data_IF_626105328632
#
_entry.id   IF_626105328632
#
_cell.length_a   1.000
_cell.length_b   1.000
_cell.length_c   1.000
_cell.angle_alpha   90.00
_cell.angle_beta   90.00
_cell.angle_gamma   90.00
#
_symmetry.space_group_name_H-M   'P 1'
#
loop_
_entity.id
_entity.type
_entity.pdbx_description
1 polymer ?
#
# COMPACT_ATOMS: atom_id res chain seq x y z
N UNK A 1 3.67 4.45 0.79
CA UNK A 1 4.95 5.22 0.42
C UNK A 1 5.12 5.59 -0.65
N UNK A 2 5.71 6.09 -1.15
CA UNK A 2 6.39 6.61 -3.30
C UNK A 2 7.26 5.25 -3.34
N UNK A 3 8.12 4.93 -2.48
CA UNK A 3 8.97 3.84 -2.41
C UNK A 3 8.68 2.35 -2.72
N UNK A 4 7.77 2.06 -1.35
CA UNK A 4 6.75 0.82 -1.39
C UNK A 4 5.72 0.83 -2.82
N UNK A 5 5.61 1.38 -3.81
CA UNK A 5 5.04 1.12 -4.47
C UNK A 5 5.81 0.77 -5.89
N UNK A 6 6.83 1.36 -6.12
CA UNK A 6 8.25 1.08 -6.95
C UNK A 6 9.07 -0.37 -6.20
N UNK A 7 8.79 -0.33 -5.28
CA UNK A 7 9.37 -1.67 -4.43
C UNK A 7 8.65 -2.87 -4.70
N UNK A 8 7.29 -3.03 -4.69
CA UNK A 8 6.51 -4.06 -4.65
C UNK A 8 6.22 -4.98 -5.58
N UNK A 9 6.12 -3.80 -6.70
CA UNK A 9 5.63 -4.72 -8.05
C UNK A 9 6.76 -5.24 -8.34
N UNK A 10 8.44 -5.06 -8.19
CA UNK A 10 9.61 -5.17 -8.94
C UNK A 10 9.80 -6.68 -7.67
N UNK A 11 9.38 -6.91 -6.56
CA UNK A 11 9.54 -8.13 -5.43
C UNK A 11 8.59 -9.06 -5.75
N UNK A 12 7.60 -8.28 -6.08
CA UNK A 12 6.30 -9.67 -6.65
C UNK A 12 6.89 -10.38 -7.75
N UNK A 13 7.02 -9.54 -8.71
CA UNK A 13 7.86 -9.88 -9.73
C UNK A 13 8.66 -10.99 -10.39
N UNK A 14 10.03 -10.93 -8.93
CA UNK A 14 11.10 -11.37 -9.17
C UNK A 14 10.61 -12.62 -7.72
N UNK A 15 9.48 -12.50 -7.29
CA UNK A 15 9.46 -14.17 -6.50
C UNK A 15 8.08 -14.73 -7.24
N UNK A 16 7.31 -14.48 -8.57
CA UNK A 16 6.74 -14.53 -9.25
C UNK A 16 5.25 -14.81 -8.48
N UNK A 17 4.85 -14.48 -7.63
CA UNK A 17 3.87 -14.09 -6.32
C UNK A 17 2.79 -12.32 -6.92
N UNK A 18 1.12 -12.92 -6.92
CA UNK A 18 0.36 -11.76 -7.03
C UNK A 18 0.48 -10.45 -6.07
N UNK A 19 0.64 -9.47 -6.76
CA UNK A 19 0.67 -8.26 -5.93
C UNK A 19 -0.85 -7.57 -5.96
N UNK A 20 -1.74 -6.75 -4.77
CA UNK A 20 -2.70 -6.13 -5.28
C UNK A 20 -2.23 -5.02 -4.85
N UNK A 21 -2.39 -4.15 -5.78
CA UNK A 21 -2.25 -2.26 -5.17
C UNK A 21 -2.90 -2.03 -5.15
N UNK A 22 -2.91 -0.66 -3.73
CA UNK A 22 -3.54 0.13 -3.57
C UNK A 22 -5.07 -0.07 -2.99
N UNK A 23 -4.86 -0.70 -2.00
CA UNK A 23 -6.05 -1.91 -1.11
C UNK A 23 -6.14 -0.99 -0.37
N UNK A 24 -7.70 -0.84 0.09
CA UNK A 24 -8.16 0.25 0.81
C UNK A 24 -8.89 -0.59 2.93
N UNK A 25 -9.03 -2.02 2.25
CA UNK A 25 -9.16 -3.11 3.54
C UNK A 25 -8.04 -4.34 3.10
N UNK A 26 -7.54 -5.09 4.36
CA UNK A 26 -7.00 -6.47 3.90
C UNK A 26 -7.47 -7.16 5.18
N UNK A 27 -8.18 -8.49 4.69
CA UNK A 27 -8.68 -9.43 6.11
C UNK A 27 -7.82 -10.34 6.09
N UNK A 28 -8.17 -11.54 6.66
CA UNK A 28 -7.72 -13.03 6.64
C UNK A 28 -8.94 -13.58 6.51
N UNK A 29 -8.88 -14.58 5.71
CA UNK A 29 -10.40 -15.55 5.76
C UNK A 29 -10.03 -16.72 5.11
N UNK A 30 -11.31 -17.63 5.00
CA UNK A 30 -10.74 -18.87 4.37
C UNK A 30 -11.63 -18.78 2.62
N UNK A 31 -10.62 -19.37 2.06
CA UNK A 31 -12.10 -19.25 0.46
C UNK A 31 -12.11 -20.81 0.02
N UNK A 32 -13.55 -20.84 -0.20
CA UNK A 32 -13.79 -21.96 -1.15
C UNK A 32 -13.81 -21.79 -2.57
N UNK A 33 -12.83 -21.96 -3.41
CA UNK A 33 -12.99 -22.43 -4.89
C UNK A 33 -14.20 -23.61 -5.28
N UNK A 34 -15.64 -22.96 -5.67
CA UNK A 34 -16.46 -23.74 -5.59
C UNK A 34 -15.94 -24.80 -7.28
N UNK A 35 -15.27 -23.94 -8.47
CA UNK A 35 -15.03 -24.60 -9.21
C UNK A 35 -14.25 -25.87 -9.20
N UNK A 36 -13.64 -25.49 -8.21
CA UNK A 36 -12.65 -27.13 -7.91
C UNK A 36 -12.66 -27.84 -6.50
N UNK A 37 -13.46 -27.39 -5.45
CA UNK A 37 -14.32 -27.59 -5.03
C UNK A 37 -12.70 -27.64 -3.24
N UNK A 38 -12.00 -27.06 -3.88
CA UNK A 38 -10.91 -26.80 -3.09
C UNK A 38 -10.73 -25.50 -1.99
N UNK A 39 -11.07 -26.13 -0.57
CA UNK A 39 -10.93 -24.73 0.79
C UNK A 39 -9.62 -24.25 0.79
N UNK A 40 -9.10 -22.92 0.56
CA UNK A 40 -8.14 -22.49 0.69
C UNK A 40 -8.09 -21.95 2.23
N UNK A 41 -6.84 -21.60 3.02
CA UNK A 41 -7.49 -21.31 4.26
C UNK A 41 -6.06 -20.10 4.48
N UNK A 42 -6.23 -19.33 5.05
CA UNK A 42 -5.65 -17.87 5.66
C UNK A 42 -4.88 -17.51 4.49
N UNK A 43 -6.46 -16.93 3.59
CA UNK A 43 -6.14 -16.29 2.66
C UNK A 43 -6.11 -14.64 2.59
N UNK A 44 -5.33 -14.02 2.15
CA UNK A 44 -5.10 -12.55 2.31
C UNK A 44 -6.36 -11.64 1.56
N UNK A 45 -7.18 -11.16 2.06
CA UNK A 45 -8.47 -10.58 0.77
C UNK A 45 -8.43 -9.12 1.13
N UNK A 46 -7.51 -8.95 -0.59
CA UNK A 46 -7.19 -7.55 -0.77
C UNK A 46 -8.29 -6.66 -1.37
N UNK A 47 -8.84 -5.71 -0.85
CA UNK A 47 -10.24 -5.25 -0.91
C UNK A 47 -9.30 -4.16 -1.65
N UNK A 48 -9.86 -3.83 -2.44
CA UNK A 48 -9.67 -2.27 -3.19
C UNK A 48 -11.21 -1.71 -3.96
N UNK A 49 -11.27 -0.43 -4.13
CA UNK A 49 -12.06 0.21 -5.06
C UNK A 49 -11.83 -0.05 -6.38
N UNK A 50 -12.41 -0.58 -7.47
CA UNK A 50 -11.89 -0.77 -9.00
C UNK A 50 -12.63 0.54 -9.51
N UNK A 51 -12.85 0.29 -10.84
CA UNK A 51 -13.56 1.88 -11.46
C UNK A 51 -14.14 3.18 -11.42
N UNK A 52 -13.96 3.78 -11.35
CA UNK A 52 -15.10 5.14 -10.48
C UNK A 52 -15.37 4.93 -9.57
N UNK A 53 -14.86 4.26 -8.17
CA UNK A 53 -15.22 4.16 -7.02
C UNK A 53 -16.42 3.22 -6.44
N UNK A 54 -17.20 2.84 -7.30
CA UNK A 54 -19.11 2.36 -7.05
C UNK A 54 -18.94 0.80 -7.13
N UNK A 55 -17.23 0.24 -7.89
CA UNK A 55 -17.32 -1.21 -7.32
C UNK A 55 -16.08 -1.24 -6.53
N UNK A 56 -16.07 -2.62 -5.53
CA UNK A 56 -15.57 -2.75 -4.84
C UNK A 56 -15.05 -4.15 -5.22
N UNK A 57 -13.90 -4.76 -5.18
CA UNK A 57 -13.00 -5.82 -5.80
C UNK A 57 -12.15 -6.53 -4.60
N UNK A 58 -12.69 -7.41 -4.54
CA UNK A 58 -12.37 -8.39 -3.87
C UNK A 58 -11.12 -9.80 -4.13
N UNK A 59 -10.09 -9.37 -4.22
CA UNK A 59 -8.70 -10.66 -5.08
C UNK A 59 -7.83 -11.25 -4.04
N UNK A 60 -7.92 -12.04 -4.09
CA UNK A 60 -7.25 -13.60 -3.65
C UNK A 60 -6.30 -14.07 -4.28
N UNK A 61 -5.19 -14.76 -3.50
CA UNK A 61 -4.56 -15.61 -4.35
C UNK A 61 -3.78 -16.37 -3.45
N UNK A 62 -4.73 -17.76 -4.02
CA UNK A 62 -4.31 -18.73 -3.41
C UNK A 62 -3.38 -19.60 -3.57
N UNK A 63 -2.69 -20.15 -4.62
CA UNK A 63 -1.74 -20.76 -4.30
C UNK A 63 -0.28 -20.14 -4.50
N UNK A 64 -0.05 -19.10 -4.56
CA UNK A 64 1.52 -18.47 -4.83
C UNK A 64 1.60 -17.51 -3.07
N UNK A 65 2.96 -17.62 -2.85
CA UNK A 65 3.24 -17.35 -1.47
C UNK A 65 4.63 -16.30 -2.01
N UNK A 66 5.16 -14.82 -1.21
CA UNK A 66 4.11 -14.42 -0.24
C UNK A 66 3.01 -13.95 -0.89
N UNK A 67 2.04 -13.73 -0.22
CA UNK A 67 0.48 -12.92 -0.35
C UNK A 67 0.98 -11.96 -0.37
N UNK A 68 0.65 -10.46 -1.46
CA UNK A 68 1.44 -9.22 -1.22
C UNK A 68 0.18 -8.31 -1.78
N UNK A 69 0.64 -7.13 -0.89
CA UNK A 69 -0.39 -6.11 -1.04
C UNK A 69 0.32 -5.06 -1.01
N UNK A 70 -0.27 -3.66 -1.64
CA UNK A 70 0.10 -2.17 -1.48
C UNK A 70 -0.87 -1.80 -0.34
N UNK A 71 -0.82 -0.73 0.35
CA UNK A 71 -1.76 -0.34 0.97
C UNK A 71 -1.97 1.56 0.55
N UNK A 72 -2.45 2.37 0.27
CA UNK A 72 -2.31 3.64 0.51
C UNK A 72 -2.27 4.26 1.63
N UNK A 73 -1.42 5.45 1.74
CA UNK A 73 -1.24 6.27 2.74
C UNK A 73 -2.21 6.64 3.30
N UNK A 74 -3.18 6.87 4.48
CA UNK A 74 -4.30 7.35 5.09
C UNK A 74 -5.29 6.73 5.08
N UNK A 75 -5.18 5.32 4.42
CA UNK A 75 -6.79 4.73 3.98
C UNK A 75 -7.26 4.12 5.53
N UNK A 76 -5.74 2.93 6.05
CA UNK A 76 -5.82 2.53 7.26
C UNK A 76 -5.72 3.36 8.42
N UNK A 77 -6.59 3.51 9.49
CA UNK A 77 -6.48 3.69 10.98
C UNK A 77 -5.35 3.06 11.29
N UNK A 78 -4.43 3.88 11.94
CA UNK A 78 -3.25 3.00 12.54
C UNK A 78 -4.11 2.54 14.11
N UNK A 79 -3.83 1.35 14.97
CA UNK A 79 -4.48 0.64 15.45
C UNK A 79 -3.12 0.18 16.02
N UNK A 80 -3.15 0.76 17.56
CA UNK A 80 -2.04 -0.30 18.42
C UNK A 80 -2.40 -1.96 19.37
N UNK A 81 -2.19 -2.62 18.78
CA UNK A 81 -2.63 -3.94 19.50
C UNK A 81 -1.98 -4.43 20.62
N UNK A 82 -0.76 -4.26 20.51
CA UNK A 82 0.09 -4.15 21.93
C UNK A 82 1.35 -3.18 21.65
N UNK A 83 1.58 -2.23 22.87
CA UNK A 83 2.21 -1.54 23.65
C UNK A 83 3.56 -1.41 23.44
N UNK A 84 3.70 -2.27 24.22
CA UNK A 84 4.94 -3.00 24.91
C UNK A 84 5.93 -4.11 23.77
N UNK A 85 4.84 -4.24 22.74
CA UNK A 85 5.78 -5.63 21.59
C UNK A 85 6.75 -4.59 20.71
N UNK A 86 8.16 -4.93 21.34
CA UNK A 86 9.31 -5.06 20.56
C UNK A 86 9.60 -5.99 19.37
N UNK A 87 9.69 -5.61 18.23
CA UNK A 87 9.88 -6.22 17.25
C UNK A 87 11.41 -6.03 16.76
N UNK A 88 11.97 -7.20 16.32
CA UNK A 88 13.82 -7.43 16.00
C UNK A 88 13.83 -6.41 14.86
N UNK A 89 15.29 -5.53 14.84
CA UNK A 89 15.24 -4.32 13.89
C UNK A 89 16.66 -5.03 13.14
N UNK A 90 16.81 -5.44 12.24
CA UNK A 90 17.93 -6.17 11.20
C UNK A 90 18.47 -4.90 10.32
N UNK A 91 19.52 -4.75 10.73
CA UNK A 91 20.27 -3.68 9.57
C UNK A 91 21.04 -4.48 8.94
N UNK A 92 20.71 -4.32 7.50
CA UNK A 92 21.35 -5.16 6.23
C UNK A 92 22.39 -3.73 5.69
N UNK A 93 23.61 -4.45 5.77
CA UNK A 93 24.74 -3.99 4.88
C UNK A 93 24.25 -4.10 3.46
N UNK A 94 23.85 -2.88 2.68
CA UNK A 94 23.20 -2.62 1.64
C UNK A 94 24.49 -2.46 0.42
N UNK A 95 25.82 -2.37 1.00
CA UNK A 95 26.90 -2.29 -0.09
C UNK A 95 27.51 -3.74 -0.16
N UNK A 96 27.06 -4.84 0.98
CA UNK A 96 27.44 -6.19 0.54
C UNK A 96 26.60 -6.57 -0.64
N UNK A 97 25.76 -6.24 -1.36
CA UNK A 97 24.68 -7.02 -1.82
C UNK A 97 24.29 -6.10 -3.59
N UNK A 98 24.83 -5.02 -3.49
CA UNK A 98 24.78 -3.80 -4.59
C UNK A 98 25.66 -3.50 -4.86
N UNK A 99 26.78 -3.85 -5.12
CA UNK A 99 28.09 -2.91 -5.51
C UNK A 99 27.49 -1.53 -6.16
N UNK A 100 28.40 -0.33 -5.76
CA UNK A 100 28.35 1.24 -6.36
C UNK A 100 27.91 1.26 -7.63
N UNK A 101 28.95 -0.15 -8.71
CA UNK A 101 28.51 0.25 -9.97
C UNK A 101 27.34 0.21 -10.90
N UNK A 102 26.11 -0.25 -9.52
CA UNK A 102 24.87 -0.71 -9.99
C UNK A 102 23.84 0.43 -9.66
N UNK A 103 24.03 1.84 -8.99
CA UNK A 103 23.78 2.62 -8.42
C UNK A 103 23.44 3.36 -10.10
N UNK A 104 22.05 3.29 -10.46
CA UNK A 104 22.06 4.26 -11.72
C UNK A 104 21.15 5.48 -11.79
N UNK A 105 21.32 5.77 -10.74
CA UNK A 105 21.19 7.64 -10.21
C UNK A 105 21.17 8.12 -9.13
N UNK A 106 21.70 8.77 -8.80
CA UNK A 106 21.76 9.77 -7.03
C UNK A 106 20.84 10.39 -6.93
N UNK A 107 19.79 10.15 -5.80
CA UNK A 107 18.58 10.94 -5.47
C UNK A 107 19.77 12.68 -4.97
N UNK A 108 18.88 13.24 -5.45
CA UNK A 108 18.90 14.90 -5.38
C UNK A 108 17.53 15.16 -4.69
N UNK A 109 17.81 14.80 -2.74
CA UNK A 109 16.46 14.96 -1.85
C UNK A 109 16.59 16.98 -2.18
N UNK A 110 15.69 17.13 -2.80
CA UNK A 110 15.54 19.23 -2.61
C UNK A 110 15.51 19.37 -0.78
N UNK A 111 16.31 20.48 -0.76
CA UNK A 111 16.06 20.80 1.24
C UNK A 111 14.70 20.70 1.32
N UNK A 112 14.45 20.46 2.31
CA UNK A 112 13.22 20.17 2.89
C UNK A 112 12.51 21.85 3.38
N UNK A 113 11.65 22.29 2.68
CA UNK A 113 11.10 23.83 2.71
C UNK A 113 10.95 23.60 3.80
N UNK A 114 11.38 24.03 5.20
CA UNK A 114 10.14 24.41 6.96
C UNK A 114 9.63 25.01 6.19
N UNK A 115 8.28 24.85 6.58
CA UNK A 115 7.35 25.56 7.30
C UNK A 115 6.22 25.82 6.27
N UNK A 116 6.00 24.82 5.28
CA UNK A 116 4.87 24.27 4.41
C UNK A 116 4.23 22.76 4.93
N UNK A 117 3.15 23.13 5.72
CA UNK A 117 2.13 22.68 6.04
C UNK A 117 1.95 21.36 5.12
N UNK A 118 1.97 20.37 5.49
CA UNK A 118 1.84 18.88 3.80
C UNK A 118 0.57 18.87 3.83
N UNK A 119 0.05 18.72 2.21
CA UNK A 119 -0.94 19.17 1.81
C UNK A 119 -1.95 17.76 2.66
N UNK A 120 -1.91 16.92 2.75
CA UNK A 120 -2.09 15.37 2.81
C UNK A 120 -2.73 15.53 4.34
N UNK A 121 -2.90 16.59 5.11
CA UNK A 121 -3.59 16.63 6.25
C UNK A 121 -4.53 17.42 6.44
N UNK A 122 -4.88 18.16 5.05
CA UNK A 122 -6.22 18.68 4.81
C UNK A 122 -7.35 17.67 4.95
N UNK A 123 -8.13 17.73 6.32
CA UNK A 123 -9.25 16.88 6.79
C UNK A 123 -10.47 17.08 5.35
N UNK A 124 -11.04 15.50 5.10
CA UNK A 124 -12.06 15.75 3.93
C UNK A 124 -13.06 16.32 4.01
N UNK A 125 -13.06 17.53 5.07
CA UNK A 125 -14.03 18.67 4.60
C UNK A 125 -13.41 19.93 4.67
N UNK A 126 -12.39 20.49 4.73
CA UNK A 126 -11.59 21.27 3.34
C UNK A 126 -11.16 21.09 2.05
N UNK A 127 -11.29 19.62 1.44
CA UNK A 127 -11.75 19.15 0.02
C UNK A 127 -12.79 19.57 -0.54
N UNK A 128 -13.99 19.36 0.44
CA UNK A 128 -15.19 19.78 0.07
C UNK A 128 -15.66 21.23 -0.35
N UNK A 129 -14.64 22.24 1.07
CA UNK A 129 -14.81 23.38 0.38
C UNK A 129 -13.97 24.24 -0.73
N UNK A 130 -13.15 23.50 -1.01
CA UNK A 130 -12.22 23.83 -1.87
C UNK A 130 -12.67 24.04 -3.65
N UNK A 131 -13.99 22.88 -3.72
CA UNK A 131 -14.57 22.14 -4.97
C UNK A 131 -16.04 23.05 -5.10
N UNK A 132 -16.14 23.36 -4.03
CA UNK A 132 -18.14 24.50 -3.92
C UNK A 132 -17.97 25.57 -3.50
N UNK A 133 -16.44 26.38 -2.78
CA UNK A 133 -16.64 28.24 -2.77
C UNK A 133 -16.47 28.27 -3.87
N UNK A 134 -16.57 28.10 -5.50
CA UNK A 134 -16.76 28.71 -6.08
C UNK A 134 -18.30 29.42 -6.94
N UNK A 135 -19.07 28.80 -6.31
CA UNK A 135 -20.66 28.66 -6.94
C UNK A 135 -21.30 29.76 -5.85
N UNK A 136 -21.26 31.06 -6.29
CA UNK A 136 -22.08 32.42 -5.55
C UNK A 136 -22.44 33.77 -6.19
N UNK A 137 -22.81 33.72 -6.83
CA UNK A 137 -23.07 35.09 -7.59
C UNK A 137 -23.31 35.32 -8.86
N UNK A 138 -24.81 34.93 -9.45
CA UNK A 138 -25.51 35.75 -10.63
C UNK A 138 -27.11 35.78 -9.51
#
# INVERSE_FOLDING_TARGET
TVIGRDLGPRVSSALTSGLTADCTSLEIGNHEDKKEGKVYENLLYQIRPAFGGNIVATIVNPEHRPQMATVREGVMKKEILDADYKGEVINHDVAKYVPETDYVGKSHRPPRRKGKTQPERRSHRDCWRLRHGKQGRF
#
